data_IF_594420216077
#
_entry.id   IF_594420216077
#
_cell.length_a   1.000
_cell.length_b   1.000
_cell.length_c   1.000
_cell.angle_alpha   90.00
_cell.angle_beta   90.00
_cell.angle_gamma   90.00
#
_symmetry.space_group_name_H-M   'P 1'
#
loop_
_entity.id
_entity.type
_entity.pdbx_description
1 polymer ?
#
# COMPACT_ATOMS: atom_id res chain seq x y z
N UNK A 1 -13.21 13.26 -2.13
CA UNK A 1 -11.86 12.54 -2.33
C UNK A 1 -10.97 12.82 -0.72
N UNK A 2 -10.87 13.82 -0.22
CA UNK A 2 -10.47 14.49 1.01
C UNK A 2 -10.94 13.83 2.13
N UNK A 3 -12.21 13.77 2.41
CA UNK A 3 -12.33 12.78 4.03
C UNK A 3 -12.31 11.56 3.29
N UNK A 4 -11.87 10.63 2.59
CA UNK A 4 -11.16 9.69 2.41
C UNK A 4 -9.90 9.77 2.70
N UNK A 5 -8.75 10.61 1.98
CA UNK A 5 -7.49 11.15 2.48
C UNK A 5 -7.11 11.09 4.29
N UNK A 6 -7.98 12.24 4.24
CA UNK A 6 -8.25 11.70 6.41
C UNK A 6 -8.40 10.55 7.21
N UNK A 7 -9.24 10.13 6.64
CA UNK A 7 -9.60 8.78 7.19
C UNK A 7 -8.80 7.52 6.94
N UNK A 8 -7.50 8.02 6.08
CA UNK A 8 -6.88 6.67 5.80
C UNK A 8 -5.64 7.41 6.52
N UNK A 9 -5.35 8.79 6.77
CA UNK A 9 -4.20 9.34 7.11
C UNK A 9 -4.41 8.80 8.60
N UNK A 10 -5.76 9.16 9.55
CA UNK A 10 -6.31 8.46 10.76
C UNK A 10 -5.81 7.27 11.08
N UNK A 11 -6.09 6.35 10.06
CA UNK A 11 -6.54 4.53 10.38
C UNK A 11 -5.39 4.16 10.41
N UNK A 12 -4.06 4.68 9.64
CA UNK A 12 -2.93 3.98 9.47
C UNK A 12 -2.04 5.54 10.32
N UNK A 13 -2.17 6.06 11.21
CA UNK A 13 -1.77 6.92 12.06
C UNK A 13 -1.42 5.83 13.78
N UNK A 14 -2.50 4.67 13.92
CA UNK A 14 -2.90 4.12 14.89
C UNK A 14 -1.75 3.06 15.17
N UNK A 15 -1.26 2.56 16.67
CA UNK A 15 -0.44 1.27 16.46
C UNK A 15 -0.77 0.38 15.20
N UNK A 16 -1.77 -0.62 15.62
CA UNK A 16 -2.61 -1.77 14.72
C UNK A 16 -2.79 -1.22 13.09
N UNK A 17 -3.19 0.23 12.88
CA UNK A 17 -3.13 0.76 11.54
C UNK A 17 -1.53 0.73 11.02
N UNK A 18 -0.26 0.88 11.73
CA UNK A 18 0.98 0.68 11.20
C UNK A 18 1.21 -0.57 11.15
N UNK A 19 1.02 -1.52 12.02
CA UNK A 19 1.25 -3.00 11.92
C UNK A 19 0.61 -3.77 10.44
N UNK A 20 -0.63 -3.07 10.26
CA UNK A 20 -1.30 -3.62 8.80
C UNK A 20 -0.90 -3.06 7.63
N UNK A 21 -0.46 -1.58 7.96
CA UNK A 21 0.51 -1.15 6.90
C UNK A 21 1.74 -1.45 6.26
N UNK A 22 2.63 -2.09 7.65
CA UNK A 22 3.68 -2.92 7.43
C UNK A 22 3.78 -3.96 7.15
N UNK A 23 2.59 -5.13 7.11
CA UNK A 23 2.33 -6.02 6.79
C UNK A 23 1.92 -5.89 5.73
N UNK A 24 1.21 -5.23 4.63
CA UNK A 24 0.82 -4.94 3.36
C UNK A 24 2.29 -4.62 2.69
N UNK A 25 3.03 -3.79 2.90
CA UNK A 25 4.22 -3.64 2.32
C UNK A 25 5.16 -4.74 2.15
N UNK A 26 5.39 -5.47 2.95
CA UNK A 26 6.10 -6.99 3.39
C UNK A 26 5.84 -7.64 2.01
N UNK A 27 4.48 -8.16 2.06
CA UNK A 27 3.63 -9.17 0.85
C UNK A 27 3.95 -8.16 -0.04
N UNK A 28 3.82 -7.65 -0.49
CA UNK A 28 3.93 -6.78 -1.80
C UNK A 28 5.69 -6.00 -2.56
N UNK A 29 5.86 -5.39 -1.66
CA UNK A 29 7.02 -5.04 -2.09
C UNK A 29 8.46 -5.69 -1.75
N UNK A 30 8.01 -6.03 -0.47
CA UNK A 30 9.46 -7.04 -0.22
C UNK A 30 9.13 -8.57 -0.48
N UNK A 31 8.35 -8.98 -1.47
CA UNK A 31 8.07 -9.94 -1.70
C UNK A 31 9.03 -10.64 -2.85
N UNK A 32 9.76 -11.53 -2.72
CA UNK A 32 10.75 -12.31 -3.94
C UNK A 32 9.56 -13.32 -4.17
N UNK A 33 10.31 -13.33 -5.88
CA UNK A 33 9.72 -14.06 -7.18
C UNK A 33 10.45 -14.62 -7.82
N UNK A 34 10.04 -15.89 -8.04
CA UNK A 34 11.25 -17.03 -8.75
C UNK A 34 11.24 -16.67 -10.33
N UNK A 35 12.66 -16.67 -10.74
CA UNK A 35 13.04 -16.86 -11.74
C UNK A 35 11.84 -17.14 -13.08
N UNK A 36 11.30 -18.16 -12.60
CA UNK A 36 10.26 -18.90 -13.12
C UNK A 36 9.19 -18.83 -12.90
N UNK A 37 8.60 -17.24 -12.22
CA UNK A 37 7.22 -16.94 -12.22
C UNK A 37 6.83 -16.60 -13.68
N UNK A 38 5.54 -16.90 -13.61
CA UNK A 38 4.98 -16.41 -15.24
C UNK A 38 4.65 -14.67 -15.11
N UNK A 39 4.88 -14.69 -17.03
CA UNK A 39 4.21 -12.99 -16.52
C UNK A 39 3.11 -12.51 -16.22
N UNK A 40 1.48 -13.36 -15.93
CA UNK A 40 0.81 -13.10 -15.19
C UNK A 40 0.78 -13.02 -13.89
N UNK A 41 2.05 -14.02 -13.89
CA UNK A 41 2.32 -13.86 -11.65
C UNK A 41 2.77 -12.63 -11.62
N UNK A 42 4.12 -11.82 -12.68
CA UNK A 42 4.27 -10.76 -12.16
C UNK A 42 3.19 -9.33 -13.12
N UNK A 43 2.63 -9.34 -13.35
CA UNK A 43 1.51 -8.59 -13.33
C UNK A 43 0.34 -8.49 -12.84
N UNK A 44 0.36 -9.55 -12.63
CA UNK A 44 -0.51 -9.85 -10.71
C UNK A 44 0.10 -9.17 -9.32
N UNK A 45 0.79 -9.38 -9.49
CA UNK A 45 2.23 -8.90 -8.26
C UNK A 45 2.52 -7.14 -8.57
N UNK A 46 2.48 -6.97 -9.70
CA UNK A 46 2.54 -5.69 -10.05
C UNK A 46 1.17 -4.78 -9.33
N UNK A 47 0.01 -5.52 -9.76
CA UNK A 47 -1.10 -4.17 -9.66
C UNK A 47 -1.43 -4.72 -8.04
N UNK A 48 -1.09 -5.79 -7.56
CA UNK A 48 -1.20 -5.05 -5.61
C UNK A 48 -0.31 -4.38 -5.34
N UNK A 49 1.44 -3.89 -6.14
CA UNK A 49 2.10 -3.10 -5.94
C UNK A 49 1.70 -1.94 -6.19
N UNK A 50 0.75 -1.38 -6.87
CA UNK A 50 0.55 -0.14 -7.36
C UNK A 50 -1.03 0.19 -6.94
N UNK A 51 -1.63 -0.84 -5.86
CA UNK A 51 -2.67 -0.58 -4.92
C UNK A 51 -2.31 -0.31 -3.77
N UNK A 52 -1.28 -0.81 -3.00
CA UNK A 52 -0.63 -0.30 -2.00
C UNK A 52 -0.18 0.81 -1.78
N UNK A 53 0.81 1.66 -3.12
CA UNK A 53 0.97 2.82 -3.47
C UNK A 53 -0.14 3.30 -3.40
N UNK A 54 -1.12 3.16 -4.23
CA UNK A 54 -2.25 4.25 -3.78
C UNK A 54 -2.78 4.78 -2.51
N UNK A 55 -2.44 3.56 -1.63
CA UNK A 55 -3.08 3.44 0.01
C UNK A 55 -1.89 4.76 0.23
N UNK A 56 -0.40 4.60 0.12
CA UNK A 56 0.38 5.14 0.24
C UNK A 56 0.13 6.72 0.15
N UNK A 57 -0.02 7.33 -0.81
CA UNK A 57 -0.51 8.31 -1.76
C UNK A 57 -1.62 8.94 -0.69
N UNK A 58 -2.98 8.19 -0.30
CA UNK A 58 -4.03 8.56 0.26
C UNK A 58 -3.59 9.13 1.47
N UNK A 59 -2.46 8.47 2.45
CA UNK A 59 -1.73 8.46 3.70
C UNK A 59 -1.05 10.03 3.55
N UNK A 60 -0.73 10.24 2.83
CA UNK A 60 0.56 10.91 2.32
C UNK A 60 -0.37 12.78 1.96
N UNK A 61 -1.29 12.59 1.22
CA UNK A 61 -2.39 13.86 1.27
C UNK A 61 -3.13 14.08 2.02
N UNK A 62 -3.44 13.30 2.83
CA UNK A 62 -3.93 13.29 4.24
C UNK A 62 -3.47 13.81 5.41
N UNK A 63 -2.44 13.82 5.64
CA UNK A 63 -1.38 14.02 6.36
C UNK A 63 -0.92 15.68 6.12
N UNK A 64 -0.59 15.99 4.89
CA UNK A 64 -0.15 17.11 4.04
C UNK A 64 -1.48 17.68 3.26
N UNK A 65 -2.40 17.79 4.02
CA UNK A 65 -3.72 19.32 3.24
C UNK A 65 -3.18 19.90 2.53
N UNK A 66 -2.57 20.09 1.06
CA UNK A 66 -2.33 21.57 0.07
C UNK A 66 -3.80 22.53 0.16
#
# INVERSE_FOLDING_TARGET
MREIEKCFARLFSTDDGKRALAYLQAITFQRALSPASSDQQLRYAEGQRAMVAAILRLIDRGRNPV
#
